data_IF_948994502240
#
_entry.id   IF_948994502240
#
_cell.length_a   1.000
_cell.length_b   1.000
_cell.length_c   1.000
_cell.angle_alpha   90.00
_cell.angle_beta   90.00
_cell.angle_gamma   90.00
#
_symmetry.space_group_name_H-M   'P 1'
#
loop_
_entity.id
_entity.type
_entity.pdbx_description
1 polymer ?
#
# COMPACT_ATOMS: atom_id res chain seq x y z
N UNK A 1 13.82 4.52 -11.12
CA UNK A 1 12.51 4.23 -11.38
C UNK A 1 11.27 5.08 -11.02
N UNK A 2 10.61 5.52 -12.20
CA UNK A 2 9.75 6.59 -11.70
C UNK A 2 8.18 5.74 -10.85
N UNK A 3 8.20 4.67 -11.36
CA UNK A 3 7.59 3.32 -10.41
C UNK A 3 5.99 3.53 -10.57
N UNK A 4 5.50 4.42 -10.84
CA UNK A 4 3.97 4.49 -11.39
C UNK A 4 3.64 5.68 -12.55
N UNK A 5 2.60 5.54 -13.59
CA UNK A 5 2.38 5.94 -14.08
C UNK A 5 1.21 6.49 -14.38
N UNK A 6 0.94 7.86 -15.05
CA UNK A 6 0.00 8.34 -15.68
C UNK A 6 -0.85 7.50 -16.30
N UNK A 7 -2.18 7.12 -16.47
CA UNK A 7 -3.18 6.56 -16.85
C UNK A 7 -3.41 7.31 -18.61
N UNK A 8 -3.77 8.47 -18.33
CA UNK A 8 -4.70 9.21 -19.64
C UNK A 8 -3.89 11.12 -19.23
N UNK A 9 -3.09 11.33 -20.31
CA UNK A 9 -2.50 12.66 -20.29
C UNK A 9 -3.59 13.67 -20.53
N UNK A 10 -4.95 13.54 -20.86
CA UNK A 10 -5.91 14.34 -21.01
C UNK A 10 -6.54 14.62 -19.56
N UNK A 11 -6.90 13.10 -18.78
CA UNK A 11 -6.88 12.95 -17.52
C UNK A 11 -6.28 12.30 -16.76
N UNK A 12 -5.31 13.17 -16.40
CA UNK A 12 -3.89 12.77 -15.03
C UNK A 12 -4.38 11.91 -14.08
N UNK A 13 -5.48 12.60 -13.65
CA UNK A 13 -5.86 12.21 -12.10
C UNK A 13 -4.72 11.86 -10.60
N UNK A 14 -3.91 13.10 -10.86
CA UNK A 14 -2.42 12.87 -10.11
C UNK A 14 -2.40 14.39 -8.97
N UNK A 15 -3.58 14.84 -8.92
CA UNK A 15 -3.53 15.64 -7.82
C UNK A 15 -3.62 15.20 -6.28
N UNK A 16 -4.45 14.14 -6.67
CA UNK A 16 -4.83 13.19 -4.72
C UNK A 16 -5.14 12.07 -5.22
N UNK A 17 -3.89 10.97 -5.42
CA UNK A 17 -3.85 9.94 -5.98
C UNK A 17 -3.29 9.39 -4.44
N UNK A 18 -3.87 8.39 -3.79
CA UNK A 18 -2.80 7.26 -2.62
C UNK A 18 -1.84 5.88 -3.15
N UNK A 19 -0.55 6.72 -3.84
CA UNK A 19 0.00 5.07 -4.35
C UNK A 19 1.33 5.27 -3.22
N UNK A 20 1.85 5.10 -2.32
CA UNK A 20 2.19 4.85 -0.89
C UNK A 20 3.00 2.77 -1.26
N UNK A 21 4.38 3.22 -0.80
CA UNK A 21 5.32 1.72 -0.28
C UNK A 21 5.33 1.86 0.98
N UNK A 22 5.66 0.62 1.32
CA UNK A 22 5.71 0.34 2.89
C UNK A 22 6.52 -1.15 2.75
N UNK A 23 7.77 -1.21 3.45
CA UNK A 23 8.71 -2.37 3.76
C UNK A 23 9.08 -3.29 2.41
N UNK A 24 8.77 -3.00 1.37
CA UNK A 24 9.22 -3.20 0.01
C UNK A 24 10.98 -3.62 0.49
N UNK A 25 11.35 -4.73 -0.37
CA UNK A 25 12.93 -5.07 -0.60
C UNK A 25 13.21 -5.63 -1.85
N UNK A 26 14.08 -5.57 -1.98
CA UNK A 26 15.13 -6.04 -3.42
C UNK A 26 15.30 -4.63 -4.47
N UNK A 27 15.92 -5.00 -5.75
CA UNK A 27 16.65 -4.12 -6.61
C UNK A 27 15.73 -3.52 -6.97
N UNK A 28 14.17 -3.55 -6.67
CA UNK A 28 12.81 -2.45 -7.59
C UNK A 28 12.38 -1.25 -6.29
N UNK A 29 13.12 -1.80 -4.63
CA UNK A 29 12.52 -1.42 -3.94
C UNK A 29 12.79 0.35 -3.30
N UNK A 30 14.14 0.57 -3.78
CA UNK A 30 14.34 1.75 -3.49
C UNK A 30 13.42 2.94 -4.17
N UNK A 31 12.93 3.42 -3.38
CA UNK A 31 11.67 4.23 -3.85
C UNK A 31 11.99 6.17 -3.80
N UNK A 32 13.31 5.84 -3.64
CA UNK A 32 13.63 7.74 -3.84
C UNK A 32 13.66 8.33 -5.01
N UNK A 33 13.14 7.73 -6.39
CA UNK A 33 13.14 7.82 -7.20
C UNK A 33 11.39 8.21 -7.53
N UNK A 34 11.06 8.13 -6.96
CA UNK A 34 9.35 7.88 -7.27
C UNK A 34 8.56 9.17 -7.88
N UNK A 35 7.73 9.13 -8.59
CA UNK A 35 7.13 10.60 -9.36
C UNK A 35 6.55 11.39 -8.25
N UNK A 36 6.70 12.91 -8.17
CA UNK A 36 6.12 13.46 -7.01
C UNK A 36 4.72 13.50 -6.63
N UNK A 37 3.98 12.81 -7.85
CA UNK A 37 2.50 12.94 -7.34
C UNK A 37 2.34 11.72 -6.28
N UNK A 38 3.18 10.79 -6.47
CA UNK A 38 2.61 9.44 -5.41
C UNK A 38 3.20 10.17 -3.89
N UNK A 39 2.25 9.42 -3.10
CA UNK A 39 2.15 9.73 -1.76
C UNK A 39 3.27 9.51 -1.14
N UNK A 40 4.34 8.12 -1.72
CA UNK A 40 5.73 7.54 -1.21
C UNK A 40 6.13 6.61 -0.48
N UNK A 41 6.93 6.40 0.31
CA UNK A 41 7.38 6.14 1.47
C UNK A 41 6.34 6.02 2.72
N UNK A 42 5.53 5.39 3.05
CA UNK A 42 4.75 5.49 4.16
C UNK A 42 5.01 4.99 5.84
N UNK A 43 4.72 5.57 6.87
CA UNK A 43 5.21 5.17 8.19
C UNK A 43 4.61 3.59 8.53
N UNK A 44 4.98 2.88 9.51
CA UNK A 44 4.28 1.62 9.63
C UNK A 44 2.73 2.10 10.70
N UNK A 45 2.83 2.93 10.98
CA UNK A 45 1.10 3.62 11.35
C UNK A 45 0.43 3.80 10.28
N UNK A 46 0.88 4.84 9.14
CA UNK A 46 0.44 4.45 8.09
C UNK A 46 -0.05 3.68 7.50
N UNK A 47 0.80 2.23 7.64
CA UNK A 47 0.46 0.97 6.73
C UNK A 47 -0.51 0.00 7.10
N UNK A 48 -1.02 0.32 8.62
CA UNK A 48 -1.60 -0.76 9.15
C UNK A 48 -2.90 -0.17 8.94
N UNK A 49 -3.60 0.68 8.40
CA UNK A 49 -4.50 0.91 8.41
C UNK A 49 -5.23 -0.13 6.83
N UNK A 50 -4.15 -0.73 5.92
CA UNK A 50 -4.33 -1.20 4.95
C UNK A 50 -4.09 -2.56 5.29
N UNK A 51 -4.35 -3.18 6.64
CA UNK A 51 -3.88 -4.14 6.99
C UNK A 51 -5.26 -5.26 6.97
N UNK A 52 -5.58 -6.28 6.66
CA UNK A 52 -6.62 -7.22 7.09
C UNK A 52 -7.86 -6.74 7.81
N UNK A 53 -6.78 -6.51 9.05
CA UNK A 53 -8.09 -6.34 10.18
C UNK A 53 -8.39 -5.22 10.32
N UNK A 54 -7.86 -4.18 9.57
CA UNK A 54 -8.27 -2.93 9.71
C UNK A 54 -8.72 -2.21 8.21
N UNK A 55 -8.29 -2.95 7.13
CA UNK A 55 -9.31 -2.27 5.86
C UNK A 55 -10.62 -3.37 5.72
N UNK A 56 -10.55 -4.59 5.89
CA UNK A 56 -11.52 -5.21 5.20
C UNK A 56 -12.37 -5.93 6.89
N UNK A 57 -11.84 -5.45 7.98
CA UNK A 57 -12.57 -6.47 9.15
C UNK A 57 -12.48 -8.00 9.29
N UNK A 58 -11.56 -7.91 8.26
CA UNK A 58 -11.19 -9.74 8.15
C UNK A 58 -11.84 -10.37 9.53
N UNK A 59 -10.98 -10.11 10.80
CA UNK A 59 -12.07 -11.09 12.40
C UNK A 59 -13.47 -11.09 11.86
N UNK A 60 -14.37 -10.21 11.36
CA UNK A 60 -15.77 -10.58 11.45
C UNK A 60 -16.68 -11.96 10.81
N UNK A 61 -15.21 -11.68 10.10
CA UNK A 61 -16.04 -12.99 8.46
C UNK A 61 -14.96 -14.16 8.38
N UNK A 62 -13.41 -13.81 7.90
CA UNK A 62 -12.45 -14.50 7.76
C UNK A 62 -12.61 -15.60 8.33
N UNK A 63 -12.39 -15.91 9.50
CA UNK A 63 -12.51 -17.18 10.55
C UNK A 63 -13.71 -18.12 10.07
N UNK A 64 -14.73 -17.88 9.96
CA UNK A 64 -15.59 -18.64 9.53
C UNK A 64 -15.47 -19.56 8.08
N UNK A 65 -14.48 -18.91 7.30
CA UNK A 65 -14.09 -19.41 5.82
C UNK A 65 -13.00 -20.99 5.95
N UNK A 66 -12.21 -21.10 7.48
CA UNK A 66 -11.49 -21.51 7.53
C UNK A 66 -10.01 -21.10 6.99
N UNK A 67 -10.08 -20.49 6.25
CA UNK A 67 -8.45 -19.81 5.28
C UNK A 67 -7.89 -19.12 6.77
N UNK A 68 -6.14 -19.89 6.59
CA UNK A 68 -5.34 -19.10 7.53
C UNK A 68 -5.04 -17.56 6.71
N UNK A 69 -4.89 -16.31 7.85
CA UNK A 69 -4.67 -15.34 7.39
C UNK A 69 -3.76 -14.09 8.37
N UNK A 70 -3.06 -13.50 8.49
CA UNK A 70 -2.26 -12.74 9.19
C UNK A 70 -3.33 -11.22 8.93
N UNK A 71 -3.51 -11.20 10.28
CA UNK A 71 -4.66 -9.61 10.74
C UNK A 71 -3.84 -8.56 10.22
N UNK A 72 -2.32 -8.63 10.28
CA UNK A 72 -2.04 -7.39 10.83
C UNK A 72 -0.51 -7.21 10.42
N UNK A 73 0.35 -6.40 10.41
CA UNK A 73 2.12 -6.18 10.05
C UNK A 73 2.46 -6.77 11.36
N UNK A 74 3.53 -7.74 10.95
CA UNK A 74 4.41 -8.68 11.90
C UNK A 74 4.58 -7.29 12.87
N UNK A 75 4.37 -7.56 14.13
CA UNK A 75 5.88 -6.89 15.14
C UNK A 75 7.11 -7.52 14.85
N UNK A 76 8.13 -6.40 14.20
CA UNK A 76 9.61 -7.21 13.67
C UNK A 76 10.29 -7.46 15.14
#
# INVERSE_FOLDING_TARGET
MDGYLIWSKDQPNIENPYFAEFGNTGPGANATARVSWAKGLISKKAASIFTAEQFIHARTWLPATGIPYDHGLKST
#
